data_IF_740356997548
#
_entry.id   IF_740356997548
#
_cell.length_a   1.000
_cell.length_b   1.000
_cell.length_c   1.000
_cell.angle_alpha   90.00
_cell.angle_beta   90.00
_cell.angle_gamma   90.00
#
_symmetry.space_group_name_H-M   'P 1'
#
loop_
_entity.id
_entity.type
_entity.pdbx_description
1 polymer ?
#
# COMPACT_ATOMS: atom_id res chain seq x y z
N UNK A 1 -10.97 13.30 1.81
CA UNK A 1 -9.83 12.86 0.60
C UNK A 1 -10.20 11.02 1.06
N UNK A 2 -10.34 10.44 -0.09
CA UNK A 2 -10.35 9.26 0.40
C UNK A 2 -8.78 8.63 -0.76
N UNK A 3 -8.63 7.53 -0.28
CA UNK A 3 -7.22 6.98 -0.36
C UNK A 3 -8.05 5.09 -1.10
N UNK A 4 -7.22 5.02 -2.17
CA UNK A 4 -7.23 3.14 -2.81
C UNK A 4 -5.93 3.05 -2.24
N UNK A 5 -5.78 1.38 -2.05
CA UNK A 5 -4.47 1.12 -2.48
C UNK A 5 -5.13 -0.24 -3.05
N UNK A 6 -6.01 0.09 -4.30
CA UNK A 6 -5.57 -0.72 -5.39
C UNK A 6 -4.65 -1.10 -6.40
N UNK A 7 -4.20 0.00 -6.46
CA UNK A 7 -3.20 -0.48 -7.19
C UNK A 7 -1.48 -1.32 -6.59
N UNK A 8 -1.83 -1.01 -5.35
CA UNK A 8 -0.39 -1.99 -4.32
C UNK A 8 -1.34 -3.28 -4.91
N UNK A 9 -2.43 -3.95 -4.67
CA UNK A 9 -2.79 -4.93 -4.82
C UNK A 9 -2.52 -5.55 -6.11
N UNK A 10 -2.71 -4.39 -6.96
CA UNK A 10 -2.63 -5.03 -8.27
C UNK A 10 -1.16 -5.48 -8.68
N UNK A 11 -0.18 -4.26 -8.28
CA UNK A 11 1.49 -5.06 -8.15
C UNK A 11 1.51 -6.18 -7.13
N UNK A 12 1.01 -6.18 -6.16
CA UNK A 12 1.36 -7.63 -5.60
C UNK A 12 0.98 -9.04 -6.12
N UNK A 13 -0.13 -8.85 -6.55
CA UNK A 13 -0.50 -10.32 -7.56
C UNK A 13 0.36 -9.87 -8.99
N UNK A 14 0.93 -9.20 -9.83
CA UNK A 14 2.04 -9.00 -10.58
C UNK A 14 3.08 -10.20 -10.11
N UNK A 15 3.26 -9.52 -8.96
CA UNK A 15 4.64 -9.78 -8.45
C UNK A 15 4.94 -11.19 -7.37
N UNK A 16 3.62 -11.73 -7.70
CA UNK A 16 3.14 -13.45 -7.04
C UNK A 16 3.91 -12.79 -5.33
N UNK A 17 3.29 -11.74 -4.50
CA UNK A 17 3.60 -11.95 -3.17
C UNK A 17 2.37 -11.43 -2.66
N UNK A 18 1.92 -12.39 -1.42
CA UNK A 18 0.80 -11.95 -0.47
C UNK A 18 1.04 -10.68 0.41
N UNK A 19 0.21 -10.60 0.62
CA UNK A 19 0.34 -10.00 2.46
C UNK A 19 1.07 -10.42 3.21
N UNK A 20 1.41 -11.31 3.48
CA UNK A 20 2.17 -11.90 4.74
C UNK A 20 3.40 -11.60 4.32
N UNK A 21 3.78 -12.26 3.49
CA UNK A 21 5.12 -11.83 2.61
C UNK A 21 5.80 -10.46 2.63
N UNK A 22 4.77 -9.67 1.98
CA UNK A 22 5.04 -8.14 2.12
C UNK A 22 5.48 -7.64 3.88
N UNK A 23 4.46 -7.90 4.12
CA UNK A 23 5.00 -7.48 5.74
C UNK A 23 5.85 -7.87 6.19
N UNK A 24 5.90 -9.15 6.37
CA UNK A 24 7.94 -9.50 6.34
C UNK A 24 8.75 -8.99 5.83
N UNK A 25 8.88 -8.76 4.64
CA UNK A 25 9.77 -8.03 3.63
C UNK A 25 10.27 -6.56 4.15
N UNK A 26 8.86 -5.78 4.23
CA UNK A 26 9.20 -4.78 4.38
C UNK A 26 8.92 -4.02 6.08
N UNK A 27 9.06 -5.03 6.74
CA UNK A 27 9.04 -4.82 7.95
C UNK A 27 7.97 -4.22 8.52
N UNK A 28 6.96 -3.96 8.14
CA UNK A 28 5.90 -3.56 8.73
C UNK A 28 4.49 -4.57 9.46
N UNK A 29 4.14 -3.70 10.48
CA UNK A 29 3.59 -4.64 11.75
C UNK A 29 2.07 -5.15 11.11
N UNK A 30 1.48 -5.91 11.87
CA UNK A 30 0.59 -6.45 10.71
C UNK A 30 -0.96 -5.44 11.27
N UNK A 31 -0.93 -4.39 12.09
CA UNK A 31 -1.80 -3.46 12.13
C UNK A 31 -1.87 -2.72 10.52
N UNK A 32 -0.40 -2.49 10.44
CA UNK A 32 -0.29 -1.56 9.34
C UNK A 32 -0.80 -2.27 7.91
N UNK A 33 -0.96 -3.66 7.85
CA UNK A 33 -1.01 -4.15 6.78
C UNK A 33 -2.65 -4.42 7.19
N UNK A 34 -3.69 -4.66 7.95
CA UNK A 34 -4.86 -4.35 8.02
C UNK A 34 -5.05 -2.73 8.17
N UNK A 35 -4.32 -1.92 8.36
CA UNK A 35 -5.24 -0.67 7.53
C UNK A 35 -4.91 -0.43 5.93
N UNK A 36 -3.70 -0.96 5.46
CA UNK A 36 -3.94 -1.25 4.12
C UNK A 36 -5.16 -1.91 3.66
N UNK A 37 -5.56 -2.80 4.02
CA UNK A 37 -6.88 -3.61 3.41
C UNK A 37 -8.16 -2.94 3.85
N UNK A 38 -7.94 -1.96 4.58
CA UNK A 38 -9.47 -1.41 5.26
C UNK A 38 -8.90 0.29 4.47
N UNK A 39 -8.07 0.50 3.13
CA UNK A 39 -8.07 1.59 2.70
C UNK A 39 -7.79 2.66 3.77
N UNK A 40 -7.02 2.59 4.79
CA UNK A 40 -7.04 3.35 6.31
C UNK A 40 -5.93 3.91 5.86
N UNK A 41 -5.51 5.26 6.55
CA UNK A 41 -4.33 5.93 6.72
C UNK A 41 -3.00 5.36 7.38
N UNK A 42 -2.19 5.29 6.81
CA UNK A 42 -0.66 4.52 7.29
C UNK A 42 0.15 5.55 7.15
N UNK A 43 1.13 5.25 7.72
CA UNK A 43 2.49 6.62 8.10
C UNK A 43 3.21 6.36 6.40
N UNK A 44 3.46 7.20 6.35
CA UNK A 44 4.75 7.29 5.18
C UNK A 44 5.99 6.70 5.26
N UNK A 45 6.32 6.32 6.28
CA UNK A 45 7.36 5.44 6.41
C UNK A 45 6.84 4.19 5.99
N UNK A 46 5.32 3.44 6.79
CA UNK A 46 5.29 2.27 6.13
C UNK A 46 5.05 1.92 4.46
N UNK A 47 5.06 3.10 3.99
CA UNK A 47 4.28 3.37 2.84
C UNK A 47 5.55 3.10 1.64
N UNK A 48 6.64 3.70 2.28
CA UNK A 48 8.14 3.73 2.13
C UNK A 48 8.93 2.67 2.03
N UNK A 49 8.84 1.60 3.12
CA UNK A 49 9.11 0.18 3.40
C UNK A 49 8.37 -0.57 2.20
N UNK A 50 7.10 -0.28 2.15
CA UNK A 50 6.49 -1.43 1.01
C UNK A 50 7.18 -0.87 -0.31
N UNK A 51 7.43 0.73 -0.57
CA UNK A 51 7.87 0.88 -2.33
C UNK A 51 9.29 0.11 -2.45
N UNK A 52 10.12 -0.16 -1.11
CA UNK A 52 11.56 -0.26 -1.69
C UNK A 52 11.52 -1.96 -1.69
N UNK A 53 10.60 -2.75 -1.03
CA UNK A 53 10.36 -4.48 -1.22
C UNK A 53 10.06 -4.56 -2.36
N UNK A 54 8.99 -3.69 -3.18
CA UNK A 54 8.18 -3.77 -4.36
C UNK A 54 9.07 -3.28 -6.13
N UNK A 55 9.95 -2.24 -4.90
CA UNK A 55 10.89 -0.97 -6.23
C UNK A 55 9.93 -0.90 -6.92
N UNK A 56 9.27 0.27 -6.51
CA UNK A 56 8.38 1.15 -7.31
C UNK A 56 8.06 2.41 -6.00
N UNK A 57 7.32 3.48 -7.07
CA UNK A 57 6.81 4.84 -6.35
C UNK A 57 5.75 4.37 -5.56
N UNK A 58 5.60 5.74 -4.79
CA UNK A 58 4.16 5.91 -3.98
C UNK A 58 2.82 6.01 -5.19
N UNK A 59 2.93 6.66 -5.95
CA UNK A 59 2.23 6.46 -7.04
C UNK A 59 1.57 5.45 -7.31
N UNK A 60 2.29 4.36 -7.08
CA UNK A 60 2.58 2.85 -8.39
C UNK A 60 1.70 2.45 -7.18
N UNK A 61 1.32 2.83 -6.06
CA UNK A 61 0.49 2.19 -5.07
C UNK A 61 -0.40 2.68 -4.32
N UNK A 62 -0.53 4.07 -3.90
CA UNK A 62 -1.72 4.67 -3.90
C UNK A 62 -2.16 5.21 -4.68
N UNK A 63 -3.63 5.80 -4.90
CA UNK A 63 -4.69 6.89 -5.37
C UNK A 63 -5.18 7.90 -4.73
N UNK A 64 -4.93 8.88 -4.72
CA UNK A 64 -5.84 9.61 -4.20
C UNK A 64 -6.85 9.95 -4.55
N UNK A 65 -8.07 10.28 -3.88
CA UNK A 65 -9.49 10.23 -4.69
C UNK A 65 -10.25 11.55 -3.96
N UNK A 66 -10.23 12.59 -4.91
CA UNK A 66 -10.75 13.97 -4.37
C UNK A 66 -12.15 13.41 -3.63
N UNK A 67 -12.70 14.28 -2.41
CA UNK A 67 -13.83 14.37 -1.97
C UNK A 67 -14.74 15.10 -3.18
N UNK A 68 -13.97 16.02 -3.28
CA UNK A 68 -14.97 17.28 -4.26
C UNK A 68 -14.85 16.97 -5.72
N UNK A 69 -15.66 16.70 -5.87
CA UNK A 69 -15.32 16.51 -7.61
C UNK A 69 -15.98 17.84 -8.49
N UNK A 70 -15.39 17.97 -8.92
CA UNK A 70 -16.30 18.58 -9.18
C UNK A 70 -16.57 18.74 -10.36
#
# INVERSE_FOLDING_TARGET
>A
MARSYNKLWKLMIDKKINKTQLCKAAGITTNAMAKLGRDDTVTQETLEKICVVLGCTLDDIVKIIPDTLQ
#
